data_IF_575541518644
#
_entry.id   IF_575541518644
#
_cell.length_a   1.000
_cell.length_b   1.000
_cell.length_c   1.000
_cell.angle_alpha   90.00
_cell.angle_beta   90.00
_cell.angle_gamma   90.00
#
_symmetry.space_group_name_H-M   'P 1'
#
loop_
_entity.id
_entity.type
_entity.pdbx_description
1 polymer ?
#
# COMPACT_ATOMS: atom_id res chain seq x y z
N UNK A 1 38.47 56.72 6.81
CA UNK A 1 39.66 56.09 5.80
C UNK A 1 40.62 55.71 5.95
N UNK A 2 41.67 56.50 6.51
CA UNK A 2 42.99 56.24 6.38
C UNK A 2 43.09 54.44 7.18
N UNK A 3 42.71 54.17 8.53
CA UNK A 3 42.33 53.08 9.32
C UNK A 3 42.39 51.86 8.29
N UNK A 4 41.18 52.20 7.47
CA UNK A 4 40.91 50.61 6.45
C UNK A 4 41.78 50.52 5.18
N UNK A 5 42.49 51.58 4.78
CA UNK A 5 43.52 51.29 3.76
C UNK A 5 44.69 50.69 4.29
N UNK A 6 45.10 50.98 6.16
CA UNK A 6 46.42 50.43 6.70
C UNK A 6 46.08 49.04 6.79
N UNK A 7 45.09 48.58 7.35
CA UNK A 7 44.77 46.76 7.65
C UNK A 7 44.86 46.13 6.45
N UNK A 8 44.01 46.92 5.46
CA UNK A 8 43.97 46.43 3.98
C UNK A 8 45.84 46.16 3.54
N UNK A 9 46.59 46.51 3.25
CA UNK A 9 47.73 46.76 3.31
C UNK A 9 48.32 45.77 3.75
N UNK A 10 48.57 45.78 5.22
CA UNK A 10 48.83 44.82 5.80
C UNK A 10 48.33 43.22 5.50
N UNK A 11 47.08 43.01 5.38
CA UNK A 11 46.55 42.04 5.29
C UNK A 11 46.12 41.31 3.76
N UNK A 12 46.66 41.94 2.67
CA UNK A 12 46.17 42.14 0.99
C UNK A 12 46.18 40.45 0.67
N UNK A 13 47.27 40.06 1.39
CA UNK A 13 46.43 38.21 0.37
C UNK A 13 45.53 37.77 1.36
N UNK A 14 45.12 37.86 2.62
CA UNK A 14 44.07 37.28 3.37
C UNK A 14 42.74 38.29 2.97
N UNK A 15 42.69 39.27 2.21
CA UNK A 15 41.44 39.88 1.87
C UNK A 15 41.48 39.54 0.28
N UNK A 16 42.58 38.94 -0.24
CA UNK A 16 42.63 38.66 -1.78
C UNK A 16 41.94 36.62 -1.79
N UNK A 17 42.47 36.07 -0.85
CA UNK A 17 41.73 34.79 -0.66
C UNK A 17 40.46 35.07 0.34
N UNK A 18 40.07 35.78 0.89
CA UNK A 18 39.04 36.03 0.95
C UNK A 18 37.50 36.38 -0.22
N UNK A 19 38.40 37.36 -1.04
CA UNK A 19 37.26 37.54 -2.19
C UNK A 19 37.44 36.57 -3.23
N UNK A 20 38.33 35.67 -3.17
CA UNK A 20 38.73 34.21 -4.31
C UNK A 20 37.28 33.49 -3.70
N UNK A 21 36.86 33.24 -2.41
CA UNK A 21 36.14 32.41 -1.54
C UNK A 21 34.81 32.81 -2.19
N UNK A 22 34.57 34.39 -1.65
CA UNK A 22 33.17 34.87 -2.03
C UNK A 22 33.07 34.58 -3.87
N UNK A 23 33.90 35.30 -4.97
CA UNK A 23 33.51 34.47 -6.09
C UNK A 23 33.37 33.20 -6.49
N UNK A 24 33.76 32.13 -6.05
CA UNK A 24 33.81 30.90 -5.85
C UNK A 24 32.66 30.42 -5.05
N UNK A 25 31.53 31.20 -4.26
CA UNK A 25 30.16 30.64 -3.69
C UNK A 25 29.50 31.64 -4.44
N UNK A 26 29.68 32.50 -5.06
CA UNK A 26 28.89 32.88 -5.90
C UNK A 26 28.90 32.29 -7.46
N UNK A 27 29.79 31.97 -8.06
CA UNK A 27 29.63 30.90 -8.97
C UNK A 27 28.81 29.68 -8.80
N UNK A 28 29.00 28.77 -7.52
CA UNK A 28 28.63 28.17 -6.94
C UNK A 28 26.69 28.06 -6.90
N UNK A 29 26.41 29.13 -6.30
CA UNK A 29 25.10 29.65 -6.60
C UNK A 29 24.52 29.82 -7.82
N UNK A 30 25.21 30.37 -8.80
CA UNK A 30 24.98 30.54 -10.26
C UNK A 30 24.27 29.27 -10.86
N UNK A 31 25.33 28.39 -10.83
CA UNK A 31 25.27 26.83 -11.18
C UNK A 31 23.79 26.41 -10.56
N UNK A 32 24.18 26.39 -9.26
CA UNK A 32 23.04 25.72 -8.67
C UNK A 32 21.68 26.39 -9.15
N UNK A 33 21.54 27.55 -8.89
CA UNK A 33 20.32 28.45 -9.68
C UNK A 33 20.13 27.90 -11.03
N UNK A 34 21.01 27.81 -12.02
CA UNK A 34 20.87 27.36 -13.40
C UNK A 34 20.38 25.77 -13.57
N UNK A 35 21.30 25.15 -12.30
CA UNK A 35 20.15 23.81 -12.51
C UNK A 35 18.90 24.06 -12.08
N UNK A 36 18.55 24.48 -11.09
CA UNK A 36 17.21 24.89 -10.64
C UNK A 36 16.05 25.13 -11.39
N UNK A 37 16.78 26.41 -12.52
CA UNK A 37 16.04 27.05 -13.44
C UNK A 37 15.94 25.70 -14.63
N UNK A 38 16.68 25.18 -14.97
CA UNK A 38 16.74 23.91 -16.18
C UNK A 38 15.03 23.14 -15.82
N UNK A 39 15.40 22.91 -14.10
CA UNK A 39 13.84 22.48 -13.60
C UNK A 39 12.84 23.39 -13.93
N UNK A 40 12.95 24.27 -13.48
CA UNK A 40 11.19 24.84 -13.81
C UNK A 40 11.11 25.59 -15.26
N UNK A 41 12.04 25.51 -16.35
CA UNK A 41 11.44 25.81 -17.57
C UNK A 41 10.66 25.10 -18.14
N UNK A 42 10.15 23.90 -17.59
CA UNK A 42 9.06 23.11 -18.78
C UNK A 42 7.63 23.28 -17.75
N UNK A 43 7.53 24.32 -16.55
CA UNK A 43 6.06 24.76 -16.34
C UNK A 43 5.32 25.99 -17.51
N UNK A 44 5.10 25.29 -18.66
CA UNK A 44 3.95 25.46 -19.09
C UNK A 44 2.80 24.33 -18.82
N UNK A 45 2.07 24.65 -18.00
CA UNK A 45 1.60 23.29 -17.59
C UNK A 45 0.08 23.81 -18.31
N UNK A 46 0.10 23.15 -19.26
CA UNK A 46 -0.81 22.43 -20.25
C UNK A 46 -0.87 21.14 -19.54
N UNK A 47 -2.29 20.70 -18.90
CA UNK A 47 -2.71 19.53 -18.55
C UNK A 47 -2.04 18.65 -19.74
N UNK A 48 -1.34 18.26 -19.83
CA UNK A 48 -0.59 17.31 -21.28
C UNK A 48 -0.46 15.83 -19.85
N UNK A 49 -1.67 15.39 -19.79
CA UNK A 49 -1.24 13.58 -19.50
C UNK A 49 -0.06 13.29 -20.29
N UNK A 50 1.28 13.85 -20.18
CA UNK A 50 2.27 13.30 -20.37
C UNK A 50 2.95 12.44 -19.85
N UNK A 51 2.60 10.44 -20.27
CA UNK A 51 3.41 9.45 -19.93
C UNK A 51 5.00 10.04 -20.25
N UNK A 52 5.65 9.57 -18.95
CA UNK A 52 7.32 10.24 -19.28
C UNK A 52 7.59 9.14 -20.11
N UNK A 53 8.47 9.89 -20.95
CA UNK A 53 8.69 9.10 -22.33
C UNK A 53 9.94 7.96 -21.60
N UNK A 54 10.20 7.88 -20.72
CA UNK A 54 10.94 6.91 -19.80
C UNK A 54 9.90 5.98 -19.19
N UNK A 55 10.11 4.48 -19.92
CA UNK A 55 8.96 3.92 -19.37
C UNK A 55 7.47 3.22 -20.09
N UNK A 56 8.28 3.52 -21.54
CA UNK A 56 6.81 2.87 -22.68
C UNK A 56 7.06 1.28 -22.78
N UNK A 57 6.00 0.74 -21.90
CA UNK A 57 5.89 -0.66 -22.03
C UNK A 57 7.09 -1.74 -21.63
N UNK A 58 7.92 -0.98 -20.30
CA UNK A 58 8.67 -1.99 -19.70
C UNK A 58 7.71 -1.95 -18.08
N UNK A 59 8.55 -3.01 -17.77
CA UNK A 59 7.36 -2.84 -16.11
C UNK A 59 8.96 -2.95 -15.69
N UNK A 60 8.58 -1.69 -14.44
CA UNK A 60 9.11 -1.40 -13.53
C UNK A 60 10.50 -2.61 -12.89
N UNK A 61 9.26 -3.58 -12.87
CA UNK A 61 9.96 -5.31 -11.55
C UNK A 61 10.78 -6.25 -12.68
N UNK A 62 10.27 -6.46 -13.52
CA UNK A 62 11.33 -7.54 -14.75
C UNK A 62 11.71 -6.86 -15.66
N UNK A 63 11.41 -6.00 -15.90
CA UNK A 63 12.17 -5.20 -17.19
C UNK A 63 11.74 -6.00 -18.45
N UNK A 64 10.75 -6.34 -18.26
CA UNK A 64 10.00 -7.31 -19.47
C UNK A 64 9.23 -6.06 -20.51
N UNK A 65 9.20 -5.98 -21.82
CA UNK A 65 7.97 -5.31 -22.60
C UNK A 65 7.33 -5.93 -23.00
N UNK A 66 5.79 -5.45 -22.21
CA UNK A 66 4.83 -5.13 -22.84
C UNK A 66 3.95 -5.36 -24.04
N UNK A 67 3.30 -6.25 -25.24
CA UNK A 67 3.27 -5.86 -26.26
C UNK A 67 2.47 -4.51 -26.56
N UNK A 68 2.73 -3.84 -27.54
CA UNK A 68 2.23 -2.43 -27.19
C UNK A 68 0.94 -2.34 -28.05
N UNK A 69 -0.23 -3.40 -28.15
CA UNK A 69 -1.67 -3.92 -28.28
C UNK A 69 -2.39 -4.13 -26.81
N UNK A 70 -1.17 -4.91 -26.27
CA UNK A 70 -1.89 -4.77 -24.45
C UNK A 70 -2.12 -3.63 -24.23
N UNK A 71 -0.82 -2.81 -24.33
CA UNK A 71 -0.35 -2.06 -23.08
C UNK A 71 -1.11 -0.41 -23.74
N UNK A 72 -2.05 -0.42 -25.15
CA UNK A 72 -2.61 0.75 -25.44
C UNK A 72 -4.24 0.12 -24.94
N UNK A 73 -4.50 -0.99 -24.53
CA UNK A 73 -5.70 -1.40 -23.98
C UNK A 73 -5.77 -0.79 -22.87
N UNK A 74 -5.09 -1.45 -22.16
CA UNK A 74 -5.09 -0.90 -20.59
C UNK A 74 -4.80 0.17 -20.11
N UNK A 75 -3.97 0.92 -20.81
CA UNK A 75 -3.90 2.40 -20.87
C UNK A 75 -5.26 3.72 -20.78
N UNK A 76 -5.64 2.81 -22.24
CA UNK A 76 -7.23 3.63 -22.16
C UNK A 76 -8.05 3.33 -21.19
N UNK A 77 -7.82 2.17 -20.65
CA UNK A 77 -8.37 1.99 -19.11
C UNK A 77 -8.28 2.50 -18.20
N UNK A 78 -7.18 2.63 -17.57
CA UNK A 78 -6.43 3.59 -16.95
C UNK A 78 -6.78 5.32 -16.93
N UNK A 79 -6.62 5.35 -18.37
CA UNK A 79 -6.89 7.32 -18.37
C UNK A 79 -8.73 7.27 -18.41
N UNK A 80 -9.58 6.36 -19.03
CA UNK A 80 -10.51 6.84 -18.76
C UNK A 80 -11.36 7.04 -17.03
N UNK A 81 -10.76 6.09 -16.58
CA UNK A 81 -11.13 5.75 -15.06
C UNK A 81 -10.36 7.49 -14.47
N UNK A 82 -9.08 8.06 -14.56
CA UNK A 82 -8.35 8.84 -13.65
C UNK A 82 -9.21 10.15 -14.82
N UNK A 83 -9.44 10.07 -16.27
CA UNK A 83 -10.44 11.19 -16.57
C UNK A 83 -11.39 11.71 -16.21
N UNK A 84 -12.50 10.52 -15.61
CA UNK A 84 -13.77 10.59 -14.95
C UNK A 84 -13.41 10.90 -13.28
N UNK A 85 -12.31 10.75 -12.84
CA UNK A 85 -12.26 11.36 -11.56
C UNK A 85 -11.65 13.02 -11.85
N UNK A 86 -10.59 13.39 -12.49
CA UNK A 86 -10.08 14.58 -12.56
C UNK A 86 -11.81 15.41 -13.37
N UNK A 87 -12.56 14.67 -13.72
CA UNK A 87 -13.50 15.78 -14.40
C UNK A 87 -14.80 15.56 -13.36
N UNK A 88 -14.57 15.19 -12.28
CA UNK A 88 -15.59 15.62 -11.64
C UNK A 88 -16.70 14.24 -11.42
N UNK A 89 -16.58 13.37 -12.37
CA UNK A 89 -17.67 12.37 -12.67
C UNK A 89 -17.26 11.22 -11.81
N UNK A 90 -17.55 10.82 -10.53
CA UNK A 90 -17.05 10.14 -9.59
C UNK A 90 -18.03 8.24 -9.68
N UNK A 91 -19.09 8.29 -10.21
CA UNK A 91 -19.97 7.36 -10.66
C UNK A 91 -19.59 6.77 -11.66
N UNK A 92 -19.26 7.48 -12.83
CA UNK A 92 -18.72 6.65 -14.00
C UNK A 92 -17.22 6.37 -14.12
N UNK A 93 -16.21 6.64 -12.69
CA UNK A 93 -14.80 6.37 -12.57
C UNK A 93 -15.32 4.78 -11.46
N UNK A 94 -16.24 5.12 -10.76
CA UNK A 94 -17.04 3.87 -9.98
C UNK A 94 -17.04 2.38 -10.87
N UNK A 95 -17.89 2.62 -12.05
CA UNK A 95 -18.52 1.90 -13.07
C UNK A 95 -17.22 0.74 -13.67
N UNK A 96 -16.15 1.71 -13.53
CA UNK A 96 -14.70 0.97 -14.27
C UNK A 96 -14.19 -0.05 -12.93
N UNK A 97 -14.45 0.21 -11.99
CA UNK A 97 -13.58 -0.29 -10.61
C UNK A 97 -14.18 -2.00 -10.95
N UNK A 98 -13.39 -2.68 -11.04
CA UNK A 98 -13.91 -4.38 -10.49
C UNK A 98 -15.09 -4.26 -9.76
N UNK A 99 -15.66 -5.85 -9.73
CA UNK A 99 -16.81 -5.91 -8.48
C UNK A 99 -15.91 -6.68 -7.64
N UNK A 100 -14.73 -7.41 -7.63
CA UNK A 100 -14.36 -7.72 -6.64
C UNK A 100 -13.58 -7.06 -5.96
N UNK A 101 -13.11 -5.96 -6.33
CA UNK A 101 -11.98 -4.58 -5.94
C UNK A 101 -13.41 -3.77 -5.61
N UNK A 102 -14.63 -3.53 -5.92
CA UNK A 102 -15.68 -2.71 -5.04
C UNK A 102 -16.09 -3.81 -3.74
N UNK A 103 -16.33 -4.96 -3.95
CA UNK A 103 -16.87 -5.64 -2.61
C UNK A 103 -15.59 -5.77 -1.36
N UNK A 104 -14.36 -5.86 -1.60
CA UNK A 104 -13.06 -5.79 -0.78
C UNK A 104 -13.10 -4.00 -0.31
N UNK A 105 -13.19 -3.26 -1.37
CA UNK A 105 -12.26 -2.22 -0.85
C UNK A 105 -13.59 -1.04 -0.96
N UNK A 106 -14.40 -0.58 -1.68
CA UNK A 106 -15.64 0.55 -1.48
C UNK A 106 -16.83 -0.64 -1.77
N UNK A 107 -17.61 -0.87 -0.66
CA UNK A 107 -18.73 -1.71 -0.88
C UNK A 107 -19.88 -0.71 -1.61
N UNK A 108 -19.34 0.10 -1.42
CA UNK A 108 -20.73 1.29 -2.48
C UNK A 108 -20.24 2.46 -2.61
N UNK A 109 -20.89 3.32 -3.52
CA UNK A 109 -20.33 4.70 -4.32
C UNK A 109 -19.67 5.18 -3.24
N UNK A 110 -20.21 5.58 -2.08
CA UNK A 110 -20.52 6.51 -1.12
C UNK A 110 -18.67 6.15 -0.46
N UNK A 111 -18.19 4.75 -0.20
CA UNK A 111 -17.49 4.27 0.51
C UNK A 111 -15.98 4.83 -0.64
N UNK A 112 -16.39 4.68 -1.67
CA UNK A 112 -15.46 4.82 -3.04
C UNK A 112 -15.11 6.41 -2.71
N UNK A 113 -16.16 7.78 -2.55
CA UNK A 113 -16.06 8.98 -2.63
C UNK A 113 -15.61 9.56 -1.35
N UNK A 114 -15.72 8.77 -0.32
CA UNK A 114 -15.23 9.28 0.63
C UNK A 114 -14.23 8.74 1.06
N UNK A 115 -13.84 7.34 0.98
CA UNK A 115 -12.47 6.84 0.73
C UNK A 115 -11.38 6.81 -0.05
N UNK A 116 -11.85 7.52 -1.32
CA UNK A 116 -10.79 7.41 -2.27
C UNK A 116 -10.88 8.77 -3.42
N UNK A 117 -12.13 8.68 -3.62
CA UNK A 117 -12.40 10.13 -4.88
C UNK A 117 -12.25 11.45 -3.95
N UNK A 118 -12.91 12.31 -2.75
CA UNK A 118 -12.60 13.25 -2.48
C UNK A 118 -11.64 12.93 -1.85
N UNK A 119 -10.34 12.01 -1.62
CA UNK A 119 -8.77 12.89 -0.92
C UNK A 119 -8.34 12.86 -1.78
N UNK A 120 -8.19 12.85 -2.77
CA UNK A 120 -6.96 12.80 -4.19
C UNK A 120 -7.58 13.73 -4.95
N UNK A 121 -9.07 13.80 -5.16
CA UNK A 121 -9.54 14.63 -6.63
C UNK A 121 -10.66 15.60 -6.26
N UNK A 122 -10.87 15.95 -4.92
CA UNK A 122 -11.86 16.51 -4.31
C UNK A 122 -11.17 18.07 -4.21
N UNK A 123 -11.59 19.12 -5.03
CA UNK A 123 -11.24 20.15 -5.02
C UNK A 123 -9.52 20.43 -5.19
N UNK A 124 -9.02 19.01 -5.59
CA UNK A 124 -7.57 19.29 -6.19
C UNK A 124 -7.22 19.44 -7.80
N UNK A 125 -6.49 20.64 -8.12
CA UNK A 125 -6.19 20.55 -9.43
C UNK A 125 -4.84 19.16 -9.61
N UNK A 126 -5.15 17.76 -9.75
CA UNK A 126 -4.35 16.68 -10.11
C UNK A 126 -3.82 16.34 -11.02
N UNK A 127 -2.70 16.37 -10.78
CA UNK A 127 -2.03 15.84 -12.20
C UNK A 127 -1.43 14.36 -11.97
N UNK A 128 -1.80 13.63 -12.60
CA UNK A 128 -1.36 11.77 -12.84
C UNK A 128 -0.01 11.76 -13.64
N UNK A 129 0.77 10.51 -13.42
CA UNK A 129 1.80 9.60 -14.47
C UNK A 129 1.29 7.89 -14.14
N UNK A 130 1.41 7.43 -15.30
CA UNK A 130 1.44 5.78 -14.82
C UNK A 130 2.47 5.39 -15.41
N UNK A 131 2.97 4.02 -14.91
CA UNK A 131 3.69 3.07 -15.23
C UNK A 131 3.71 1.81 -14.86
N UNK A 132 4.09 0.67 -16.71
CA UNK A 132 3.50 -0.58 -15.93
C UNK A 132 4.45 -0.67 -14.82
N UNK A 133 3.82 -1.44 -13.65
CA UNK A 133 4.73 -1.76 -12.73
C UNK A 133 5.43 -3.16 -12.84
N UNK A 134 4.39 -4.49 -12.86
CA UNK A 134 4.59 -5.79 -13.01
C UNK A 134 3.11 -5.91 -13.92
N UNK A 135 3.36 -7.19 -14.62
CA UNK A 135 2.30 -8.06 -15.26
C UNK A 135 0.86 -6.81 -15.92
N UNK A 136 0.15 -7.27 -14.86
CA UNK A 136 -1.44 -6.21 -15.05
C UNK A 136 -1.18 -4.85 -14.56
N UNK A 137 -0.24 -4.49 -13.70
CA UNK A 137 -0.05 -3.68 -12.49
C UNK A 137 0.34 -2.53 -12.67
N UNK A 138 -0.16 -1.51 -12.62
CA UNK A 138 0.61 0.12 -12.68
C UNK A 138 0.49 0.42 -11.70
N UNK A 139 1.50 1.40 -11.47
CA UNK A 139 1.89 2.36 -10.79
C UNK A 139 1.24 3.71 -10.94
N UNK A 140 0.54 4.05 -9.95
CA UNK A 140 0.18 5.40 -10.57
C UNK A 140 0.43 6.47 -9.66
N UNK A 141 1.39 7.75 -10.04
CA UNK A 141 1.39 8.78 -9.06
C UNK A 141 1.02 10.07 -9.39
N UNK A 142 0.56 10.91 -8.05
CA UNK A 142 -0.48 11.90 -8.02
C UNK A 142 -0.06 13.33 -7.92
N UNK A 143 0.00 13.96 -8.38
CA UNK A 143 0.79 15.86 -7.91
C UNK A 143 -0.48 16.54 -7.92
N UNK A 144 -0.59 17.76 -6.48
CA UNK A 144 -1.48 18.04 -6.39
C UNK A 144 -0.54 19.42 -6.99
N UNK A 145 -1.26 20.17 -8.46
CA UNK A 145 -0.84 21.56 -8.83
C UNK A 145 -1.17 22.97 -7.52
N UNK A 146 -0.43 22.87 -6.83
CA UNK A 146 -0.35 24.04 -5.82
C UNK A 146 -0.21 25.45 -6.42
N UNK A 147 -0.22 25.60 -7.86
CA UNK A 147 -0.30 27.39 -8.24
C UNK A 147 -1.09 27.99 -7.66
N UNK A 148 -2.48 27.68 -7.23
CA UNK A 148 -3.37 28.56 -7.36
C UNK A 148 -3.41 29.71 -5.57
N UNK A 149 -2.55 29.20 -4.53
CA UNK A 149 -2.44 29.82 -3.20
C UNK A 149 -1.11 30.40 -3.05
N UNK A 150 -0.25 30.19 -4.13
CA UNK A 150 1.39 31.18 -3.70
C UNK A 150 2.23 30.77 -2.28
N UNK A 151 1.90 29.28 -2.00
CA UNK A 151 2.47 28.93 -0.71
C UNK A 151 3.35 27.75 -1.11
N UNK A 152 4.57 27.67 -1.14
CA UNK A 152 5.14 26.29 -1.39
C UNK A 152 5.19 25.64 -0.38
N UNK A 153 3.96 24.64 -0.53
CA UNK A 153 4.01 23.19 0.20
C UNK A 153 4.81 22.33 -0.72
N UNK A 154 5.57 21.41 0.53
CA UNK A 154 6.35 20.30 -0.59
C UNK A 154 4.92 19.71 -1.40
N UNK A 155 5.22 19.35 -2.37
CA UNK A 155 3.49 18.84 -3.11
C UNK A 155 3.59 17.48 -2.63
N UNK A 156 2.50 17.55 -1.68
CA UNK A 156 1.96 15.64 -1.30
C UNK A 156 1.78 14.85 -2.75
N UNK A 157 3.04 14.14 -2.71
CA UNK A 157 2.86 13.22 -4.00
C UNK A 157 2.54 11.62 -3.07
N UNK A 158 1.47 11.33 -3.61
CA UNK A 158 0.50 9.77 -3.34
C UNK A 158 0.93 8.98 -4.74
N UNK A 159 0.74 8.02 -4.15
CA UNK A 159 0.84 6.92 -5.12
C UNK A 159 -0.25 5.64 -5.10
N UNK A 160 -0.45 5.31 -5.50
CA UNK A 160 -1.47 4.04 -6.04
C UNK A 160 -0.87 3.26 -6.64
N UNK A 161 -1.82 1.94 -6.87
CA UNK A 161 -1.43 0.75 -7.56
C UNK A 161 -2.30 0.05 -8.51
N UNK A 162 -2.42 0.00 -9.18
CA UNK A 162 -3.85 0.01 -10.23
C UNK A 162 -3.92 -1.63 -11.15
N UNK A 163 -4.66 -2.81 -10.79
CA UNK A 163 -4.24 -4.07 -11.39
C UNK A 163 -5.18 -4.02 -12.38
N UNK A 164 -4.90 -4.65 -13.83
CA UNK A 164 -5.89 -4.89 -14.75
C UNK A 164 -7.18 -6.01 -14.23
N UNK A 165 -7.80 -5.67 -14.64
CA UNK A 165 -8.49 -7.03 -14.73
C UNK A 165 -9.96 -7.12 -15.98
N UNK A 166 -9.50 -8.03 -16.72
CA UNK A 166 -10.12 -7.75 -18.53
C UNK A 166 -10.72 -5.87 -18.72
N UNK A 167 -11.37 -5.74 -18.67
CA UNK A 167 -11.88 -4.40 -19.25
C UNK A 167 -12.28 -3.50 -17.99
N UNK A 168 -11.50 -3.79 -16.36
CA UNK A 168 -12.08 -3.23 -15.06
C UNK A 168 -10.54 -2.58 -14.38
N UNK A 169 -10.63 -2.51 -12.89
CA UNK A 169 -9.57 -1.91 -13.13
C UNK A 169 -9.82 -2.52 -11.19
N UNK A 170 -8.74 -3.16 -10.18
CA UNK A 170 -8.73 -2.44 -9.08
C UNK A 170 -8.13 -1.88 -8.91
N UNK A 171 -8.22 -1.10 -7.85
CA UNK A 171 -7.36 0.11 -7.16
C UNK A 171 -6.95 0.33 -5.58
N UNK A 172 -6.34 0.97 -5.41
CA UNK A 172 -5.74 1.00 -3.97
C UNK A 172 -4.69 -0.44 -3.48
N UNK A 173 -3.95 -0.95 -4.30
CA UNK A 173 -3.66 -1.59 -4.30
C UNK A 173 -4.07 -2.62 -3.82
N UNK A 174 -4.88 -3.61 -4.45
CA UNK A 174 -5.93 -4.38 -4.22
C UNK A 174 -5.84 -5.17 -5.67
N UNK A 175 -4.81 -6.57 -6.08
CA UNK A 175 -4.84 -7.24 -6.73
C UNK A 175 -5.31 -8.17 -6.96
N UNK A 176 -6.10 -9.36 -5.94
CA UNK A 176 -7.24 -10.62 -6.28
C UNK A 176 -7.88 -10.82 -4.58
N UNK A 177 -8.93 -11.57 -5.40
CA UNK A 177 -9.43 -12.32 -4.36
C UNK A 177 -8.92 -14.23 -5.04
N UNK A 178 -8.56 -14.76 -3.72
CA UNK A 178 -8.62 -16.33 -4.21
C UNK A 178 -9.21 -16.91 -2.94
N UNK A 179 -10.54 -17.93 -3.64
CA UNK A 179 -11.35 -18.91 -2.86
C UNK A 179 -10.41 -20.08 -2.42
N UNK A 180 -10.41 -20.23 -0.72
CA UNK A 180 -9.52 -21.01 -0.69
C UNK A 180 -10.68 -22.15 0.03
N UNK A 181 -11.97 -21.95 1.00
CA UNK A 181 -12.77 -23.01 1.22
C UNK A 181 -12.15 -24.10 1.95
N UNK A 182 -10.91 -24.17 2.98
CA UNK A 182 -10.68 -25.09 3.60
C UNK A 182 -10.81 -24.89 5.37
N UNK A 183 -11.01 -26.59 5.86
CA UNK A 183 -11.25 -26.47 7.15
C UNK A 183 -10.86 -27.48 8.10
N UNK A 184 -10.53 -27.37 9.26
CA UNK A 184 -9.86 -27.80 10.05
C UNK A 184 -10.92 -27.80 11.56
N UNK A 185 -10.97 -29.38 12.15
CA UNK A 185 -11.98 -29.07 12.95
C UNK A 185 -10.82 -29.87 14.46
N UNK A 186 -10.87 -29.02 15.38
CA UNK A 186 -9.84 -30.00 16.19
C UNK A 186 -10.66 -29.33 18.01
N UNK A 187 -10.90 -30.97 18.69
CA UNK A 187 -11.29 -30.10 19.83
C UNK A 187 -12.66 -29.55 20.12
N UNK A 188 -13.55 -30.05 19.10
CA UNK A 188 -15.35 -28.90 18.92
C UNK A 188 -14.51 -27.29 18.30
N UNK A 189 -13.28 -27.23 18.17
CA UNK A 189 -13.10 -25.96 17.76
C UNK A 189 -13.14 -25.97 16.01
N UNK A 190 -13.90 -25.48 14.97
CA UNK A 190 -13.97 -25.25 13.64
C UNK A 190 -12.96 -23.85 12.93
N UNK A 191 -12.12 -24.05 12.50
CA UNK A 191 -11.50 -23.27 11.59
C UNK A 191 -11.64 -23.33 10.06
N UNK A 192 -12.51 -22.27 9.49
CA UNK A 192 -12.43 -22.43 8.22
C UNK A 192 -11.20 -21.08 7.55
N UNK A 193 -11.05 -21.19 6.37
CA UNK A 193 -10.16 -20.80 6.06
C UNK A 193 -10.86 -20.32 4.36
N UNK A 194 -11.72 -19.56 4.08
CA UNK A 194 -12.62 -18.84 2.92
C UNK A 194 -11.86 -18.37 1.91
N UNK A 195 -11.27 -17.28 2.26
CA UNK A 195 -10.38 -16.48 0.99
C UNK A 195 -9.37 -15.84 1.37
N UNK A 196 -7.88 -15.60 0.52
CA UNK A 196 -7.38 -14.75 0.28
C UNK A 196 -7.47 -13.34 0.25
N UNK A 197 -7.16 -12.09 0.22
CA UNK A 197 -7.22 -10.78 -0.63
C UNK A 197 -5.87 -10.44 -0.60
N UNK A 198 -5.01 -9.97 -1.76
CA UNK A 198 -4.00 -9.96 -2.19
C UNK A 198 -4.03 -8.81 -2.52
N UNK A 199 -3.40 -7.84 -1.85
CA UNK A 199 -2.67 -6.41 -2.30
C UNK A 199 -1.07 -6.29 -2.23
N UNK A 200 -0.80 -5.22 -3.20
CA UNK A 200 0.34 -5.27 -3.09
C UNK A 200 1.56 -5.42 -1.99
N UNK A 201 1.81 -4.85 -0.37
CA UNK A 201 2.39 -5.16 0.12
C UNK A 201 1.52 -5.88 1.28
N UNK A 202 0.37 -6.47 1.23
CA UNK A 202 -0.16 -7.12 2.15
C UNK A 202 -0.98 -8.12 1.72
N UNK A 203 -1.37 -9.46 2.37
CA UNK A 203 -2.23 -10.02 2.10
C UNK A 203 -3.06 -10.26 3.61
N UNK A 204 -4.61 -10.68 3.06
CA UNK A 204 -5.68 -10.78 4.09
C UNK A 204 -6.41 -11.62 4.15
N UNK A 205 -6.25 -12.86 5.49
CA UNK A 205 -6.74 -13.73 5.65
C UNK A 205 -8.02 -13.97 6.00
N UNK A 206 -9.04 -14.17 5.25
CA UNK A 206 -10.77 -13.97 5.96
C UNK A 206 -11.04 -15.31 6.60
N UNK A 207 -10.98 -15.78 7.46
CA UNK A 207 -11.28 -16.85 8.11
C UNK A 207 -13.19 -17.06 8.94
N UNK A 208 -13.33 -17.85 8.73
CA UNK A 208 -15.13 -18.19 9.87
C UNK A 208 -14.17 -19.65 10.77
N UNK A 209 -14.40 -18.55 12.52
CA UNK A 209 -14.13 -19.88 13.23
C UNK A 209 -15.63 -19.89 14.39
N UNK A 210 -15.65 -20.87 14.25
CA UNK A 210 -16.84 -21.24 15.27
C UNK A 210 -16.36 -22.39 16.39
N UNK A 211 -16.84 -21.69 17.83
CA UNK A 211 -16.43 -22.48 18.80
C UNK A 211 -17.64 -23.42 19.42
N UNK A 212 -17.58 -24.81 19.03
CA UNK A 212 -18.75 -25.80 19.31
C UNK A 212 -18.56 -25.92 20.52
N UNK A 213 -17.43 -25.25 21.92
CA UNK A 213 -16.76 -26.10 22.68
C UNK A 213 -18.36 -25.48 24.48
N UNK A 214 -18.61 -25.96 25.26
CA UNK A 214 -18.74 -25.47 26.33
C UNK A 214 -17.94 -24.05 27.24
N UNK A 215 -16.87 -23.92 26.29
CA UNK A 215 -16.25 -22.56 27.23
C UNK A 215 -15.96 -21.33 26.43
N UNK A 216 -15.35 -20.36 26.61
CA UNK A 216 -15.05 -19.47 25.74
C UNK A 216 -13.58 -19.67 25.40
N UNK A 217 -13.29 -19.49 24.01
CA UNK A 217 -12.14 -19.59 23.79
C UNK A 217 -10.95 -17.95 23.29
N UNK A 218 -9.86 -18.50 23.37
CA UNK A 218 -9.35 -17.54 22.63
C UNK A 218 -7.98 -18.13 21.48
N UNK A 219 -8.57 -17.70 20.02
CA UNK A 219 -7.50 -18.17 18.97
C UNK A 219 -6.47 -17.94 19.30
N UNK A 220 -6.10 -16.66 19.18
CA UNK A 220 -4.10 -15.87 20.08
C UNK A 220 -4.20 -15.25 21.13
N UNK A 221 -3.27 -15.30 21.89
CA UNK A 221 -3.51 -14.43 23.35
C UNK A 221 -2.84 -13.03 22.71
N UNK A 222 -2.62 -12.79 21.32
CA UNK A 222 -1.66 -11.70 20.54
C UNK A 222 -0.39 -11.15 21.25
N UNK A 223 0.09 -11.70 22.14
CA UNK A 223 1.11 -11.56 22.81
C UNK A 223 2.44 -12.15 22.18
N UNK A 224 2.37 -12.67 21.02
CA UNK A 224 3.69 -13.62 20.49
C UNK A 224 2.50 -13.61 18.86
N UNK A 225 3.24 -12.54 17.72
CA UNK A 225 3.04 -12.23 16.29
C UNK A 225 3.09 -13.83 15.71
N UNK A 226 4.08 -14.80 16.19
CA UNK A 226 3.82 -16.33 15.47
C UNK A 226 3.08 -17.46 16.38
N UNK A 227 2.27 -16.86 16.73
CA UNK A 227 0.89 -17.24 17.23
C UNK A 227 0.00 -18.08 15.99
N UNK A 228 -0.08 -17.17 15.18
CA UNK A 228 -0.75 -17.23 13.60
C UNK A 228 0.33 -17.40 12.39
N UNK A 229 0.48 -17.95 11.86
CA UNK A 229 1.50 -17.71 10.54
C UNK A 229 0.81 -18.72 9.55
N UNK A 230 1.05 -17.72 8.23
CA UNK A 230 1.11 -18.88 6.89
C UNK A 230 2.16 -19.23 6.46
N UNK A 231 2.48 -20.24 5.80
CA UNK A 231 3.91 -20.79 5.44
C UNK A 231 3.11 -20.91 3.83
N UNK A 232 4.37 -20.73 2.78
CA UNK A 232 4.26 -20.90 1.60
C UNK A 232 4.67 -22.15 1.22
N UNK A 233 4.83 -22.47 -0.52
CA UNK A 233 5.09 -23.35 -0.79
C UNK A 233 6.79 -23.77 -1.03
N UNK A 234 7.49 -22.47 -0.40
CA UNK A 234 8.91 -22.67 -0.39
C UNK A 234 9.19 -22.46 1.28
N UNK A 235 8.44 -22.73 2.23
CA UNK A 235 8.41 -22.98 3.70
C UNK A 235 9.05 -21.92 3.92
N UNK A 236 8.51 -20.75 3.54
CA UNK A 236 9.06 -19.10 4.18
C UNK A 236 7.52 -19.18 5.32
N UNK A 237 7.91 -19.01 6.34
CA UNK A 237 6.99 -18.78 7.29
C UNK A 237 6.70 -17.10 7.37
N UNK A 238 5.12 -16.58 7.39
CA UNK A 238 4.88 -15.07 7.66
C UNK A 238 4.19 -14.63 8.85
N UNK A 239 4.45 -14.06 9.77
CA UNK A 239 3.49 -14.08 11.03
C UNK A 239 2.39 -13.00 10.76
N UNK A 240 1.24 -12.79 11.51
CA UNK A 240 0.58 -12.01 10.98
C UNK A 240 0.99 -10.60 11.83
N UNK A 241 0.27 -9.77 11.40
CA UNK A 241 0.90 -8.00 11.68
C UNK A 241 -0.78 -7.76 13.12
N UNK A 242 0.35 -8.22 14.12
CA UNK A 242 -0.90 -8.22 15.94
C UNK A 242 -1.51 -6.81 15.54
N UNK A 243 -1.26 -5.24 15.78
CA UNK A 243 -1.59 -4.38 16.07
C UNK A 243 -2.92 -3.79 15.28
N UNK A 244 -3.34 -4.72 13.95
CA UNK A 244 -4.89 -4.46 13.41
C UNK A 244 -5.92 -5.34 14.45
N UNK A 245 -5.15 -6.49 15.15
CA UNK A 245 -6.20 -7.40 15.82
C UNK A 245 -5.96 -7.07 17.37
N UNK A 246 -7.14 -6.84 18.31
CA UNK A 246 -7.23 -6.84 19.57
C UNK A 246 -7.89 -8.29 20.34
N UNK A 247 -7.94 -8.80 21.27
CA UNK A 247 -8.42 -9.84 22.36
C UNK A 247 -9.53 -9.87 21.97
N UNK A 248 -10.07 -9.01 21.82
CA UNK A 248 -11.71 -9.05 21.54
C UNK A 248 -12.29 -9.46 19.82
N UNK A 249 -11.28 -9.68 18.99
CA UNK A 249 -11.27 -10.14 17.95
C UNK A 249 -11.19 -11.54 17.71
N UNK A 250 -10.35 -11.57 18.05
CA UNK A 250 -9.85 -13.20 18.48
C UNK A 250 -10.23 -14.02 19.84
N UNK A 251 -11.56 -14.12 20.24
CA UNK A 251 -11.83 -14.43 21.66
C UNK A 251 -13.49 -14.79 20.86
N UNK A 252 -13.50 -16.04 21.13
CA UNK A 252 -15.44 -16.58 20.76
C UNK A 252 -15.62 -17.37 22.07
N UNK A 253 -17.29 -16.58 22.20
CA UNK A 253 -17.78 -17.47 23.66
C UNK A 253 -18.70 -18.85 23.39
N UNK A 254 -18.75 -19.78 23.96
CA UNK A 254 -19.61 -20.80 23.52
C UNK A 254 -20.16 -21.03 22.52
N UNK A 255 -20.75 -21.84 21.87
CA UNK A 255 -21.41 -21.49 20.69
C UNK A 255 -21.58 -20.36 19.61
N UNK A 256 -20.43 -19.65 19.92
CA UNK A 256 -20.19 -18.59 18.83
C UNK A 256 -19.75 -18.87 17.35
N UNK A 257 -19.88 -18.44 16.31
CA UNK A 257 -19.73 -18.29 15.12
C UNK A 257 -19.20 -17.00 14.22
N UNK A 258 -17.99 -17.00 13.93
CA UNK A 258 -17.51 -15.49 13.86
C UNK A 258 -16.45 -15.53 12.71
N UNK A 259 -16.56 -14.41 12.10
CA UNK A 259 -15.65 -14.35 11.18
C UNK A 259 -14.52 -13.10 11.26
N UNK A 260 -13.48 -13.39 10.98
CA UNK A 260 -12.26 -12.77 11.29
C UNK A 260 -11.40 -12.30 10.28
N UNK A 261 -10.96 -11.20 9.89
CA UNK A 261 -9.73 -11.02 8.94
C UNK A 261 -8.49 -11.04 9.45
N UNK A 262 -7.24 -11.58 8.87
CA UNK A 262 -6.08 -11.32 9.58
C UNK A 262 -5.11 -10.66 8.88
N UNK A 263 -4.65 -9.72 8.90
CA UNK A 263 -3.59 -9.02 7.74
C UNK A 263 -2.29 -9.76 8.32
N UNK A 264 -1.82 -10.14 7.24
CA UNK A 264 0.14 -10.47 6.75
C UNK A 264 1.12 -9.02 5.92
N UNK A 265 2.15 -9.04 6.87
CA UNK A 265 2.39 -7.77 5.69
C UNK A 265 3.56 -8.80 4.36
N UNK A 266 3.20 -9.30 3.49
CA UNK A 266 3.30 -10.16 2.33
C UNK A 266 3.16 -9.03 1.19
N UNK A 267 4.52 -8.72 0.47
CA UNK A 267 4.31 -8.33 -0.81
C UNK A 267 4.02 -9.07 -1.97
N UNK A 268 2.80 -8.81 -2.64
CA UNK A 268 2.61 -9.42 -3.50
C UNK A 268 3.75 -9.86 -4.76
N UNK A 269 3.62 -11.00 -5.32
CA UNK A 269 4.57 -11.55 -6.08
C UNK A 269 3.48 -12.79 -6.99
N UNK A 270 3.85 -13.17 -8.17
CA UNK A 270 2.79 -13.66 -8.85
C UNK A 270 3.11 -15.38 -8.64
N UNK A 271 4.69 -16.00 -8.10
CA UNK A 271 4.61 -16.90 -7.63
C UNK A 271 4.57 -17.29 -6.18
N UNK A 272 3.27 -16.65 -5.11
CA UNK A 272 3.24 -16.44 -4.28
C UNK A 272 1.66 -17.16 -3.77
N UNK A 273 2.03 -18.38 -3.49
CA UNK A 273 1.01 -19.33 -3.08
C UNK A 273 1.78 -20.03 -1.93
N UNK A 274 0.20 -19.99 -1.13
CA UNK A 274 0.22 -20.63 0.42
C UNK A 274 -0.18 -21.86 0.51
N UNK A 275 0.75 -23.17 1.27
CA UNK A 275 0.31 -24.38 1.48
C UNK A 275 -0.51 -24.85 2.65
N UNK A 276 -0.30 -24.15 3.44
CA UNK A 276 -1.03 -24.27 4.81
C UNK A 276 -0.76 -22.64 6.10
N UNK A 277 -1.82 -22.74 6.84
CA UNK A 277 -2.05 -22.10 7.75
C UNK A 277 -1.80 -22.97 9.17
N UNK A 278 -0.90 -22.16 10.44
CA UNK A 278 -0.85 -22.80 11.51
C UNK A 278 -1.59 -21.54 12.54
N UNK A 279 -2.12 -22.43 13.34
CA UNK A 279 -2.49 -21.65 14.42
C UNK A 279 -2.36 -22.18 16.11
N UNK A 280 -1.16 -21.77 16.71
CA UNK A 280 -0.23 -22.30 17.57
C UNK A 280 -1.11 -21.39 18.84
N UNK A 281 -1.42 -22.12 19.55
CA UNK A 281 -1.31 -21.64 21.57
C UNK A 281 -2.99 -21.24 21.66
N UNK A 282 -3.90 -21.89 20.81
CA UNK A 282 -5.66 -21.48 20.81
C UNK A 282 -5.82 -21.82 22.27
N UNK A 283 -5.88 -21.11 23.26
CA UNK A 283 -6.48 -21.23 24.84
C UNK A 283 -7.91 -21.77 24.39
N UNK A 284 -8.17 -22.93 25.21
CA UNK A 284 -9.28 -23.52 24.91
C UNK A 284 -10.55 -23.21 26.19
N UNK A 285 -9.72 -22.27 27.17
CA UNK A 285 -10.60 -22.39 28.41
C UNK A 285 -9.85 -20.76 28.73
N UNK A 286 -10.60 -19.69 28.14
CA UNK A 286 -10.30 -18.32 28.54
C UNK A 286 -10.53 -17.67 29.74
N UNK A 287 -11.46 -18.24 30.66
CA UNK A 287 -11.86 -17.97 31.65
C UNK A 287 -10.88 -18.41 33.16
N UNK A 288 -9.76 -19.57 32.40
CA UNK A 288 -8.49 -19.90 33.49
C UNK A 288 -7.61 -18.62 32.75
N UNK A 289 -7.31 -17.93 31.75
CA UNK A 289 -6.70 -17.68 31.39
C UNK A 289 -6.33 -16.36 31.19
N UNK A 290 -7.49 -15.43 31.79
CA UNK A 290 -8.01 -14.52 32.30
C UNK A 290 -7.73 -14.38 33.83
N UNK A 291 -7.31 -15.22 34.50
CA UNK A 291 -7.49 -15.50 35.69
C UNK A 291 -6.03 -16.21 35.95
N UNK A 292 -5.12 -16.45 35.00
CA UNK A 292 -3.77 -17.03 35.05
C UNK A 292 -3.60 -18.41 35.68
N UNK A 293 -4.40 -19.13 35.63
CA UNK A 293 -4.89 -20.57 36.20
C UNK A 293 -4.87 -21.47 35.03
N UNK A 294 -4.00 -20.89 33.73
CA UNK A 294 -4.30 -22.06 32.84
C UNK A 294 -2.45 -22.99 32.41
N UNK A 295 -2.85 -23.85 32.08
CA UNK A 295 -1.82 -25.56 32.12
C UNK A 295 -1.78 -25.42 30.57
N UNK A 296 -0.69 -26.67 30.37
CA UNK A 296 -0.74 -27.11 28.93
C UNK A 296 -1.63 -27.93 28.54
N UNK A 297 -2.44 -28.04 29.08
CA UNK A 297 -3.38 -28.93 28.78
C UNK A 297 -5.14 -28.05 28.16
N UNK A 298 -4.87 -26.92 28.70
CA UNK A 298 -5.71 -25.53 28.32
C UNK A 298 -5.36 -25.45 27.05
N UNK A 299 -3.92 -25.83 25.90
CA UNK A 299 -3.72 -24.88 25.08
C UNK A 299 -3.82 -25.78 23.84
N UNK A 300 -3.68 -25.52 22.57
CA UNK A 300 -3.37 -26.47 21.37
C UNK A 300 -3.25 -26.09 20.02
N UNK A 301 -2.90 -27.14 19.25
CA UNK A 301 -2.42 -26.22 18.05
C UNK A 301 -3.36 -26.95 16.97
N UNK A 302 -3.52 -25.73 16.15
CA UNK A 302 -4.23 -26.70 14.99
C UNK A 302 -3.27 -25.67 13.06
N UNK A 303 -3.43 -27.17 12.61
CA UNK A 303 -2.89 -26.27 11.09
C UNK A 303 -4.12 -27.14 10.11
N UNK A 304 -4.27 -26.05 9.25
CA UNK A 304 -5.07 -26.37 8.00
C UNK A 304 -4.27 -25.89 6.64
N UNK A 305 -3.79 -27.15 5.92
CA UNK A 305 -3.85 -27.22 4.75
C UNK A 305 -4.12 -26.47 3.50
N UNK A 306 -3.89 -25.76 2.64
CA UNK A 306 -4.44 -24.73 1.74
C UNK A 306 -4.88 -25.72 0.63
#
# INVERSE_FOLDING_TARGET
MIKLFRIYNQNRRIFLVGFIIIIAIIAILQVLNSFAKRSTQNENVIVNNTISEYGKNYEAVTGEKKENSTYEIEKNIIKEFLDNCVNGNPEAAYDIISDNCKKSVYPSINDFIDGYYNMIFKDNKVSYNYQAWSEDTYKIEFRNNILSTGIYSDSVYTEDYYTIVGNKLNISGYIKKEEVNKENNVNNINIKVNNFEYYKDYVICNLNIFNQTDKNILVSSLKNSKDIKIIDENDVEFSFYSNELNELNVMLYSGQNKEISIKFNISYREDLNFKQINFNNIIKDYDKFKNGEIDNSDVMDMQIKL
#
